data_IF_903749306555
#
_entry.id   IF_903749306555
#
_cell.length_a   1.000
_cell.length_b   1.000
_cell.length_c   1.000
_cell.angle_alpha   90.00
_cell.angle_beta   90.00
_cell.angle_gamma   90.00
#
_symmetry.space_group_name_H-M   'P 1'
#
loop_
_entity.id
_entity.type
_entity.pdbx_description
1 polymer ?
#
# COMPACT_ATOMS: atom_id res chain seq x y z
N UNK A 1 3.07 -15.72 -0.67
CA UNK A 1 2.03 -16.21 -1.67
C UNK A 1 2.21 -17.40 -0.72
N UNK A 2 1.00 -18.76 -0.33
CA UNK A 2 0.86 -20.36 -0.38
C UNK A 2 0.18 -20.24 -1.91
N UNK A 3 0.75 -20.77 -2.68
CA UNK A 3 -0.19 -21.15 -3.57
C UNK A 3 -0.46 -22.86 -3.91
N UNK A 4 -1.73 -23.73 -4.02
CA UNK A 4 -2.15 -24.93 -4.64
C UNK A 4 -2.51 -24.95 -5.66
N UNK A 5 -1.55 -25.68 -6.92
CA UNK A 5 -2.56 -25.84 -8.34
C UNK A 5 -2.15 -27.04 -8.46
N UNK A 6 -3.49 -27.89 -8.44
CA UNK A 6 -3.72 -29.15 -9.04
C UNK A 6 -3.63 -29.26 -10.76
N UNK A 7 -3.45 -28.68 -11.78
CA UNK A 7 -3.75 -28.78 -12.98
C UNK A 7 -1.97 -28.92 -13.36
N UNK A 8 -1.36 -29.32 -12.88
CA UNK A 8 0.06 -29.20 -13.26
C UNK A 8 0.95 -30.68 -13.02
N UNK A 9 -0.05 -31.54 -11.64
CA UNK A 9 0.72 -32.48 -11.30
C UNK A 9 1.49 -32.37 -10.29
N UNK A 10 1.29 -31.25 -9.27
CA UNK A 10 2.32 -30.77 -8.54
C UNK A 10 0.91 -30.53 -7.43
N UNK A 11 0.53 -31.26 -6.54
CA UNK A 11 -0.25 -31.22 -5.00
C UNK A 11 1.08 -30.91 -3.89
N UNK A 12 1.72 -29.53 -4.48
CA UNK A 12 2.45 -29.17 -4.13
C UNK A 12 2.52 -27.38 -3.52
N UNK A 13 2.03 -27.44 -1.86
CA UNK A 13 1.90 -26.68 -1.43
C UNK A 13 3.16 -25.29 -1.59
N UNK A 14 3.59 -24.56 -2.53
CA UNK A 14 4.80 -23.43 -2.52
C UNK A 14 4.53 -22.45 -1.88
N UNK A 15 5.79 -22.16 -0.72
CA UNK A 15 5.86 -20.88 0.17
C UNK A 15 7.36 -20.25 -0.28
N UNK A 16 7.15 -18.69 0.39
CA UNK A 16 7.69 -18.09 -0.31
C UNK A 16 9.38 -18.42 -0.22
N UNK A 17 10.17 -18.96 0.80
CA UNK A 17 11.29 -19.94 0.67
C UNK A 17 11.55 -20.87 -0.32
N UNK A 18 10.56 -21.36 -1.01
CA UNK A 18 10.60 -22.40 -2.10
C UNK A 18 11.12 -21.76 -3.37
N UNK A 19 10.49 -20.56 -3.74
CA UNK A 19 10.13 -19.70 -5.03
C UNK A 19 11.23 -19.12 -4.37
N UNK A 20 12.09 -18.73 -3.80
CA UNK A 20 13.29 -17.84 -3.69
C UNK A 20 14.32 -18.87 -3.78
N UNK A 21 14.40 -20.47 -3.22
CA UNK A 21 15.20 -21.57 -3.73
C UNK A 21 15.05 -21.67 -5.43
N UNK A 22 14.17 -21.86 -5.62
CA UNK A 22 13.98 -22.13 -7.14
C UNK A 22 14.39 -21.23 -8.06
N UNK A 23 14.08 -19.67 -8.01
CA UNK A 23 14.39 -18.39 -8.46
C UNK A 23 15.98 -18.33 -8.86
N UNK A 24 16.73 -18.67 -7.43
CA UNK A 24 18.32 -18.74 -7.50
C UNK A 24 18.24 -20.05 -8.38
N UNK A 25 18.10 -21.33 -8.54
CA UNK A 25 18.73 -22.38 -9.48
C UNK A 25 19.03 -21.94 -10.64
N UNK A 26 16.99 -21.26 -11.31
CA UNK A 26 16.91 -20.57 -12.60
C UNK A 26 17.50 -19.75 -12.95
N UNK A 27 17.60 -18.58 -12.23
CA UNK A 27 17.84 -17.23 -12.16
C UNK A 27 16.92 -16.90 -12.73
N UNK A 28 15.79 -16.63 -12.54
CA UNK A 28 14.91 -16.15 -12.55
C UNK A 28 14.33 -15.43 -11.18
N UNK A 29 13.29 -14.71 -11.25
CA UNK A 29 12.58 -13.54 -10.31
C UNK A 29 11.83 -14.02 -9.76
N UNK A 30 11.90 -14.53 -8.29
CA UNK A 30 10.84 -15.32 -7.50
C UNK A 30 9.20 -13.80 -7.37
N UNK A 31 9.55 -13.16 -7.44
CA UNK A 31 8.40 -12.16 -7.59
C UNK A 31 7.46 -12.25 -8.48
N UNK A 32 8.00 -12.17 -10.02
CA UNK A 32 7.25 -12.30 -10.62
C UNK A 32 6.49 -13.63 -11.24
N UNK A 33 7.32 -14.40 -10.98
CA UNK A 33 7.09 -15.95 -11.12
C UNK A 33 6.01 -16.25 -10.04
N UNK A 34 6.15 -15.78 -8.74
CA UNK A 34 4.87 -16.13 -8.18
C UNK A 34 3.32 -15.59 -8.48
N UNK A 35 3.47 -14.10 -9.21
CA UNK A 35 1.91 -13.65 -9.49
C UNK A 35 1.58 -14.63 -10.66
N UNK A 36 2.69 -14.86 -11.87
CA UNK A 36 2.11 -15.84 -12.75
C UNK A 36 1.74 -17.48 -12.34
N UNK A 37 2.13 -17.87 -10.86
CA UNK A 37 1.28 -18.90 -10.80
C UNK A 37 -0.10 -18.55 -10.18
N UNK A 38 0.18 -17.62 -9.27
CA UNK A 38 -0.93 -17.25 -8.97
C UNK A 38 -2.39 -17.02 -9.56
N UNK A 39 -2.37 -16.23 -10.80
CA UNK A 39 -3.70 -16.46 -12.08
C UNK A 39 -3.94 -17.85 -12.02
N UNK A 40 -3.24 -19.16 -11.96
CA UNK A 40 -4.12 -20.33 -12.53
C UNK A 40 -4.01 -21.29 -10.86
N UNK A 41 -3.72 -20.54 -9.66
CA UNK A 41 -3.15 -21.33 -8.72
C UNK A 41 -5.42 -21.10 -7.69
N UNK A 42 -5.68 -22.80 -6.84
CA UNK A 42 -7.25 -22.47 -6.61
C UNK A 42 -7.11 -21.76 -5.50
N UNK A 43 -6.15 -21.89 -4.60
CA UNK A 43 -5.98 -21.24 -3.07
C UNK A 43 -4.96 -20.22 -3.20
N UNK A 44 -4.75 -18.87 -2.88
CA UNK A 44 -3.80 -18.07 -2.52
C UNK A 44 -4.03 -17.09 -1.42
N UNK A 45 -2.89 -17.19 -0.51
CA UNK A 45 -2.81 -16.70 0.63
C UNK A 45 -2.37 -14.80 0.20
N UNK A 46 -3.45 -13.84 0.23
CA UNK A 46 -3.01 -12.62 0.39
C UNK A 46 -3.08 -11.99 1.61
N UNK A 47 -2.49 -10.91 1.45
CA UNK A 47 -2.30 -10.03 2.67
C UNK A 47 -3.43 -9.23 2.42
N UNK A 48 -3.75 -8.38 3.71
CA UNK A 48 -5.39 -7.84 3.51
C UNK A 48 -4.72 -6.59 2.58
N UNK A 49 -3.48 -5.96 2.26
CA UNK A 49 -3.28 -4.90 1.74
C UNK A 49 -3.48 -4.55 0.18
N UNK A 50 -3.38 -6.20 -0.31
CA UNK A 50 -3.43 -6.24 -1.81
C UNK A 50 -4.73 -6.25 -1.98
N UNK A 51 -5.87 -6.34 -1.26
CA UNK A 51 -7.18 -6.66 -1.60
C UNK A 51 -7.76 -4.75 -0.97
N UNK A 52 -7.32 -3.90 -0.01
CA UNK A 52 -7.45 -3.13 0.30
C UNK A 52 -7.11 -1.88 0.13
N UNK A 53 -6.20 -1.55 0.03
CA UNK A 53 -5.32 -0.63 -0.15
C UNK A 53 -5.25 -0.03 -2.17
N UNK A 54 -6.20 0.91 -2.73
CA UNK A 54 -6.05 1.11 -4.07
C UNK A 54 -5.11 1.21 -4.38
N UNK A 55 -3.97 2.08 -4.14
CA UNK A 55 -2.73 1.95 -4.77
C UNK A 55 -1.96 0.59 -4.85
N UNK A 56 -1.65 -0.31 -3.85
CA UNK A 56 -1.38 -1.80 -4.03
C UNK A 56 -2.02 -2.63 -5.18
N UNK A 57 -3.50 -2.24 -4.76
CA UNK A 57 -4.13 -3.04 -5.99
C UNK A 57 -4.13 -3.46 -7.46
N UNK A 58 -3.43 -1.79 -7.75
CA UNK A 58 -3.46 -1.20 -9.20
C UNK A 58 -2.16 -2.08 -9.88
N UNK A 59 -1.48 -2.39 -8.83
CA UNK A 59 -0.43 -2.93 -9.15
C UNK A 59 0.11 -4.48 -9.24
N UNK A 60 -1.14 -5.17 -8.30
CA UNK A 60 -1.40 -6.53 -8.31
C UNK A 60 -1.84 -6.94 -9.30
N UNK A 61 -1.38 -8.33 -10.06
CA UNK A 61 -1.95 -8.77 -11.90
C UNK A 61 -2.69 -9.78 -11.73
N UNK A 62 -3.57 -9.83 -10.45
CA UNK A 62 -4.55 -11.32 -10.19
C UNK A 62 -5.74 -10.31 -10.11
N UNK A 63 -6.34 -10.98 -11.03
CA UNK A 63 -8.03 -11.00 -11.45
C UNK A 63 -8.70 -11.35 -10.02
N UNK A 64 -9.09 -10.67 -9.33
CA UNK A 64 -10.27 -11.51 -8.47
C UNK A 64 -11.86 -11.84 -8.35
N UNK A 65 -12.14 -11.29 -10.00
CA UNK A 65 -13.66 -11.67 -10.54
C UNK A 65 -13.96 -13.01 -10.09
N UNK A 66 -14.99 -13.39 -9.65
CA UNK A 66 -15.60 -14.69 -9.51
C UNK A 66 -14.85 -15.34 -8.30
N UNK A 67 -13.45 -14.96 -7.58
CA UNK A 67 -12.92 -15.50 -6.74
C UNK A 67 -13.99 -15.25 -5.11
N UNK A 68 -13.78 -16.09 -4.03
CA UNK A 68 -14.32 -16.38 -2.93
C UNK A 68 -12.96 -15.82 -2.10
N UNK A 69 -13.06 -14.83 -1.47
CA UNK A 69 -12.70 -13.56 -0.54
C UNK A 69 -12.77 -14.09 0.72
N UNK A 70 -11.99 -15.06 1.74
CA UNK A 70 -11.77 -14.85 2.88
C UNK A 70 -11.16 -14.53 3.90
N UNK A 71 -11.35 -13.37 4.50
CA UNK A 71 -10.62 -12.31 5.36
C UNK A 71 -10.20 -13.45 7.19
N UNK A 72 -9.42 -13.72 7.25
CA UNK A 72 -9.09 -14.45 8.48
C UNK A 72 -8.43 -13.47 9.52
N UNK A 73 -9.08 -13.57 10.55
CA UNK A 73 -8.67 -12.44 11.90
C UNK A 73 -9.66 -11.05 11.41
N UNK A 74 -10.83 -10.99 11.03
CA UNK A 74 -11.36 -9.77 10.11
C UNK A 74 -11.52 -8.48 10.72
N UNK A 75 -11.24 -8.93 12.60
CA UNK A 75 -11.40 -7.75 13.69
C UNK A 75 -10.43 -7.18 13.23
N UNK A 76 -9.33 -7.04 12.72
CA UNK A 76 -8.26 -6.41 12.12
C UNK A 76 -8.18 -5.19 11.17
N UNK A 77 -9.65 -5.67 10.32
CA UNK A 77 -9.69 -5.08 8.72
C UNK A 77 -9.75 -3.63 8.88
N UNK A 78 -10.62 -3.29 9.98
CA UNK A 78 -11.06 -1.69 10.02
C UNK A 78 -9.78 -0.69 9.80
N UNK A 79 -9.08 -1.22 10.91
CA UNK A 79 -7.58 -0.57 11.05
C UNK A 79 -6.52 -0.85 9.90
N UNK A 80 -6.71 -2.11 9.25
CA UNK A 80 -5.69 -1.49 8.11
C UNK A 80 -6.69 -1.08 6.79
N UNK A 81 -7.93 -1.03 6.97
CA UNK A 81 -9.04 0.41 5.72
C UNK A 81 -8.21 1.39 6.30
N UNK A 82 -8.54 1.81 7.56
CA UNK A 82 -7.93 3.48 8.21
C UNK A 82 -6.58 3.91 7.56
N UNK A 83 -5.39 2.64 8.14
CA UNK A 83 -4.08 2.78 7.50
C UNK A 83 -3.80 3.01 6.39
N UNK A 84 -4.42 2.17 5.20
CA UNK A 84 -4.47 2.35 3.66
C UNK A 84 -5.30 3.64 3.41
N UNK A 85 -6.52 4.26 4.06
CA UNK A 85 -6.85 5.31 3.39
C UNK A 85 -6.08 6.89 4.19
N UNK A 86 -5.00 6.31 5.25
CA UNK A 86 -4.69 8.01 6.20
C UNK A 86 -2.84 7.77 5.43
N UNK A 87 -2.68 9.10 5.81
CA UNK A 87 -1.10 9.77 5.18
C UNK A 87 -0.67 10.51 6.71
N UNK A 88 -0.03 9.81 7.43
CA UNK A 88 1.13 10.52 8.59
C UNK A 88 2.35 11.72 7.77
N UNK A 89 1.75 13.01 8.08
CA UNK A 89 3.06 14.15 7.66
C UNK A 89 3.49 14.59 8.53
N UNK A 90 4.99 14.43 9.06
CA UNK A 90 6.06 15.32 9.38
C UNK A 90 6.16 16.35 9.00
N UNK A 91 6.72 17.67 10.16
CA UNK A 91 7.18 18.96 9.53
C UNK A 91 8.39 18.89 8.73
N UNK A 92 9.00 18.02 8.90
CA UNK A 92 10.57 17.31 8.20
C UNK A 92 10.15 17.39 6.56
N UNK A 93 9.36 16.19 6.12
CA UNK A 93 8.40 16.09 5.09
C UNK A 93 8.17 17.07 4.35
N UNK A 94 7.51 18.00 5.01
CA UNK A 94 7.00 19.13 4.21
C UNK A 94 7.79 20.12 4.13
N UNK A 95 8.87 20.51 4.65
CA UNK A 95 9.99 21.02 4.18
C UNK A 95 10.20 20.88 3.04
N UNK A 96 11.08 19.23 3.22
CA UNK A 96 11.71 18.50 2.03
C UNK A 96 10.95 18.80 0.75
N UNK A 97 9.55 18.27 0.68
CA UNK A 97 8.46 18.63 -0.63
C UNK A 97 8.23 20.09 -0.71
N UNK A 98 8.61 20.94 -0.40
CA UNK A 98 8.73 22.64 -0.35
C UNK A 98 9.73 22.97 -1.21
N UNK A 99 11.09 22.16 -0.65
CA UNK A 99 12.32 22.48 -1.55
C UNK A 99 12.77 21.51 -2.79
N UNK A 100 11.82 20.27 -2.79
CA UNK A 100 11.90 19.56 -4.20
C UNK A 100 10.77 20.76 -5.06
N UNK A 101 9.58 20.67 -4.51
CA UNK A 101 8.29 21.69 -5.37
C UNK A 101 8.93 22.74 -6.10
N UNK A 102 9.59 23.44 -5.37
CA UNK A 102 10.29 24.76 -5.82
C UNK A 102 11.49 24.69 -6.87
N UNK A 103 12.22 23.99 -6.67
CA UNK A 103 12.95 23.16 -7.99
C UNK A 103 12.21 22.64 -9.43
N UNK A 104 11.21 22.09 -9.14
CA UNK A 104 10.52 21.14 -10.02
C UNK A 104 9.20 22.22 -10.76
N UNK A 105 8.74 23.29 -9.93
CA UNK A 105 8.34 24.76 -10.33
C UNK A 105 9.23 25.30 -11.27
N UNK A 106 10.77 25.52 -11.92
CA UNK A 106 11.13 26.03 -12.56
C UNK A 106 10.84 25.55 -14.32
N UNK A 107 11.05 24.17 -14.32
CA UNK A 107 10.86 23.63 -15.71
C UNK A 107 9.14 23.84 -16.00
N UNK A 108 8.64 23.00 -14.95
CA UNK A 108 6.81 23.44 -15.38
C UNK A 108 5.99 24.13 -14.40
N UNK A 109 5.92 25.79 -14.16
CA UNK A 109 5.68 26.51 -13.23
C UNK A 109 3.58 26.27 -13.18
N UNK A 110 3.16 25.72 -14.31
CA UNK A 110 1.76 25.71 -14.06
C UNK A 110 1.19 24.10 -13.27
N UNK A 111 2.12 23.44 -13.10
CA UNK A 111 1.82 22.29 -12.48
C UNK A 111 2.07 21.97 -11.07
N UNK A 112 4.15 22.61 -10.86
CA UNK A 112 4.36 22.61 -9.29
C UNK A 112 4.21 23.35 -8.60
N UNK A 113 3.44 24.92 -9.48
CA UNK A 113 3.58 25.93 -8.63
C UNK A 113 2.71 25.83 -7.39
N UNK A 114 1.14 25.86 -8.32
CA UNK A 114 0.09 25.72 -7.31
C UNK A 114 0.32 24.52 -6.12
N UNK A 115 0.84 23.33 -6.24
CA UNK A 115 1.46 22.52 -5.57
C UNK A 115 2.48 23.19 -4.44
N UNK A 116 3.21 23.68 -4.43
CA UNK A 116 4.38 24.53 -3.50
C UNK A 116 3.46 25.58 -3.00
N UNK A 117 2.59 26.03 -3.17
CA UNK A 117 1.74 27.28 -3.05
C UNK A 117 1.25 26.46 -1.92
N UNK A 118 0.40 25.64 -1.81
CA UNK A 118 -0.25 24.26 -1.13
C UNK A 118 0.55 24.42 0.47
N UNK A 119 1.20 23.71 0.18
CA UNK A 119 2.76 23.03 0.79
C UNK A 119 3.54 24.38 1.66
N UNK A 120 3.35 25.21 1.41
CA UNK A 120 3.66 26.95 1.55
C UNK A 120 2.73 27.22 2.78
N UNK A 121 1.48 27.23 2.59
CA UNK A 121 0.12 27.56 2.74
C UNK A 121 -0.23 26.34 4.29
N UNK A 122 0.13 25.39 4.15
CA UNK A 122 0.53 24.02 5.11
C UNK A 122 1.42 24.52 6.32
N UNK A 123 3.13 24.62 5.62
CA UNK A 123 3.81 24.64 6.80
C UNK A 123 3.56 26.18 7.81
N UNK A 124 3.54 27.36 7.17
CA UNK A 124 2.65 28.45 7.41
C UNK A 124 1.80 28.19 8.32
N UNK A 125 0.39 27.20 8.24
CA UNK A 125 -0.31 27.21 9.40
C UNK A 125 0.19 25.70 10.42
N UNK A 126 1.27 25.37 10.32
CA UNK A 126 1.83 24.45 11.38
C UNK A 126 2.48 25.39 12.23
N UNK A 127 3.02 26.11 11.74
CA UNK A 127 3.98 27.22 12.30
C UNK A 127 2.89 28.22 13.29
N UNK A 128 1.93 28.65 12.67
CA UNK A 128 1.17 29.30 13.89
C UNK A 128 -0.03 28.98 14.48
N UNK A 129 -0.41 27.46 14.35
CA UNK A 129 -0.77 26.56 15.06
C UNK A 129 -0.20 25.86 16.66
N UNK A 130 0.90 25.02 16.40
CA UNK A 130 2.13 24.83 17.07
C UNK A 130 2.01 24.71 18.32
N UNK A 131 1.89 25.95 19.32
CA UNK A 131 1.44 26.83 20.12
C UNK A 131 0.16 26.37 20.74
N UNK A 132 -1.01 26.36 20.09
CA UNK A 132 -2.54 25.72 20.43
C UNK A 132 -2.57 24.61 20.16
N UNK A 133 -2.22 23.64 19.56
CA UNK A 133 -2.91 22.09 19.46
C UNK A 133 -2.73 21.80 20.89
N UNK A 134 -4.13 21.37 21.31
CA UNK A 134 -4.39 20.45 21.73
C UNK A 134 -4.69 18.39 21.14
N UNK A 135 -4.02 17.76 21.84
CA UNK A 135 -4.26 16.37 21.45
C UNK A 135 -5.56 16.04 21.41
N UNK A 136 -6.41 16.15 20.49
CA UNK A 136 -7.70 15.22 20.42
C UNK A 136 -7.70 14.02 20.16
N UNK A 137 -7.58 13.17 21.10
CA UNK A 137 -7.78 11.28 20.76
C UNK A 137 -9.53 11.58 20.01
N UNK A 138 -9.28 10.07 19.38
CA UNK A 138 -10.29 10.02 18.13
C UNK A 138 -11.68 9.38 19.33
N UNK A 139 -12.69 10.39 18.91
CA UNK A 139 -13.74 10.46 19.47
C UNK A 139 -14.33 8.53 18.92
N UNK A 140 -14.20 7.85 19.97
CA UNK A 140 -14.77 6.62 20.11
C UNK A 140 -16.61 6.69 19.75
N UNK A 141 -16.94 6.63 18.54
CA UNK A 141 -18.52 6.95 18.96
C UNK A 141 -19.13 5.30 18.58
N UNK A 142 -19.04 5.05 19.62
CA UNK A 142 -20.19 3.76 20.44
C UNK A 142 -20.90 4.32 20.27
N UNK A 143 -22.07 4.17 19.42
CA UNK A 143 -23.19 4.33 19.78
C UNK A 143 -24.09 3.26 20.67
N UNK A 144 -24.28 3.09 22.03
CA UNK A 144 -24.71 2.40 22.60
C UNK A 144 -25.78 1.62 21.95
#
# INVERSE_FOLDING_TARGET
LLLIDEQRGFNEVHDIEEFVKVGKSVRGCPYYAAWSLAENAELVFFPYSYIVNPVIRAGVEVDLKGAIIIFDEAHNMEDIAREAGSVNLDEETLFKLQSELEQMSVPQPMIYQPLYEVVEGLISWIGRKKDSLEKHDFQHYFSR
#
